data_IF_960193915685
#
_entry.id   IF_960193915685
#
_cell.length_a   1.000
_cell.length_b   1.000
_cell.length_c   1.000
_cell.angle_alpha   90.00
_cell.angle_beta   90.00
_cell.angle_gamma   90.00
#
_symmetry.space_group_name_H-M   'P 1'
#
loop_
_entity.id
_entity.type
_entity.pdbx_description
1 polymer ?
#
# COMPACT_ATOMS: atom_id res chain seq x y z
N UNK A 1 12.98 -32.62 -3.20
CA UNK A 1 11.28 -32.93 -2.65
C UNK A 1 10.55 -32.07 -3.38
N UNK A 2 9.84 -32.46 -3.90
CA UNK A 2 8.24 -32.06 -4.34
C UNK A 2 7.35 -31.78 -3.53
N UNK A 3 6.52 -30.93 -2.85
CA UNK A 3 5.55 -31.07 -1.97
C UNK A 3 4.52 -30.70 -2.70
N UNK A 4 3.52 -31.80 -3.22
CA UNK A 4 2.56 -31.85 -4.35
C UNK A 4 1.20 -30.68 -4.48
N UNK A 5 1.20 -29.96 -2.67
CA UNK A 5 -0.48 -29.69 -2.37
C UNK A 5 0.13 -28.05 -2.34
N UNK A 6 1.65 -27.81 -3.19
CA UNK A 6 1.34 -26.00 -2.99
C UNK A 6 0.64 -25.62 -4.33
N UNK A 7 0.32 -26.29 -5.44
CA UNK A 7 -0.01 -26.14 -6.57
C UNK A 7 -1.30 -25.70 -6.66
N UNK A 8 -2.42 -25.53 -5.63
CA UNK A 8 -3.62 -24.96 -5.46
C UNK A 8 -3.57 -23.54 -4.87
N UNK A 9 -3.32 -22.52 -5.71
CA UNK A 9 -3.73 -21.53 -5.01
C UNK A 9 -5.28 -20.99 -5.98
N UNK A 10 -6.15 -20.28 -5.54
CA UNK A 10 -7.39 -19.97 -5.64
C UNK A 10 -7.20 -18.44 -6.01
N UNK A 11 -7.63 -17.68 -6.87
CA UNK A 11 -7.59 -16.53 -7.22
C UNK A 11 -8.66 -15.93 -6.21
N UNK A 12 -8.67 -15.02 -5.29
CA UNK A 12 -9.07 -14.32 -4.03
C UNK A 12 -10.29 -13.20 -4.51
N UNK A 13 -10.06 -12.81 -5.14
CA UNK A 13 -11.37 -12.48 -6.27
C UNK A 13 -12.59 -12.99 -6.87
N UNK A 14 -12.28 -14.50 -7.52
CA UNK A 14 -13.49 -15.14 -8.30
C UNK A 14 -13.23 -16.66 -7.89
N UNK A 15 -12.39 -17.16 -6.53
CA UNK A 15 -12.43 -17.76 -5.77
C UNK A 15 -12.45 -19.31 -6.75
N UNK A 16 -11.94 -18.92 -8.06
CA UNK A 16 -11.12 -20.09 -9.01
C UNK A 16 -10.13 -20.58 -9.26
N UNK A 17 -9.75 -21.76 -9.30
CA UNK A 17 -8.22 -21.94 -9.47
C UNK A 17 -7.47 -21.00 -10.67
N UNK A 18 -6.04 -20.95 -10.40
CA UNK A 18 -5.50 -20.16 -11.11
C UNK A 18 -4.37 -20.60 -12.43
N UNK A 19 -4.53 -22.07 -11.74
CA UNK A 19 -3.75 -22.88 -12.68
C UNK A 19 -4.24 -23.74 -13.79
N UNK A 20 -5.76 -24.06 -13.28
CA UNK A 20 -6.82 -24.48 -14.20
C UNK A 20 -7.28 -24.22 -15.45
N UNK A 21 -7.67 -22.65 -14.68
CA UNK A 21 -8.30 -21.71 -15.94
C UNK A 21 -7.61 -21.70 -17.16
N UNK A 22 -8.49 -21.21 -18.18
CA UNK A 22 -7.76 -21.21 -19.47
C UNK A 22 -7.37 -19.24 -19.36
N UNK A 23 -7.33 -18.49 -18.44
CA UNK A 23 -7.60 -17.22 -18.46
C UNK A 23 -5.99 -17.45 -17.70
N UNK A 24 -4.86 -16.68 -18.13
CA UNK A 24 -3.87 -16.46 -17.57
C UNK A 24 -3.67 -16.13 -16.51
N UNK A 25 -2.64 -16.58 -15.53
CA UNK A 25 -1.96 -15.71 -13.98
C UNK A 25 -1.09 -14.47 -14.07
N UNK A 26 -1.78 -13.30 -13.34
CA UNK A 26 -1.08 -12.14 -13.14
C UNK A 26 -0.23 -12.11 -12.18
N UNK A 27 1.28 -11.84 -11.72
CA UNK A 27 1.55 -12.08 -10.63
C UNK A 27 2.23 -10.50 -10.55
N UNK A 28 1.62 -10.22 -9.02
CA UNK A 28 1.68 -8.68 -8.35
C UNK A 28 3.13 -8.72 -8.02
N UNK A 29 3.60 -7.16 -7.85
CA UNK A 29 4.40 -7.24 -7.23
C UNK A 29 4.64 -7.26 -6.17
N UNK A 30 3.96 -7.80 -5.52
CA UNK A 30 4.17 -8.49 -3.87
C UNK A 30 4.09 -10.05 -3.84
N UNK A 31 4.55 -10.60 -5.39
CA UNK A 31 4.49 -12.08 -5.26
C UNK A 31 2.96 -12.95 -5.59
N UNK A 32 1.69 -11.85 -5.02
CA UNK A 32 0.39 -12.64 -5.10
C UNK A 32 -0.16 -12.80 -6.44
N UNK A 33 -0.68 -14.16 -6.50
CA UNK A 33 -1.40 -14.54 -8.06
C UNK A 33 -2.46 -13.94 -8.24
N UNK A 34 -3.13 -13.28 -8.91
CA UNK A 34 -5.11 -13.38 -9.54
C UNK A 34 -4.87 -13.83 -10.78
N UNK A 35 -6.25 -13.98 -11.12
CA UNK A 35 -6.67 -13.97 -12.98
C UNK A 35 -5.99 -12.71 -13.60
N UNK A 36 -5.56 -12.65 -14.52
CA UNK A 36 -5.49 -11.30 -15.65
C UNK A 36 -6.74 -10.53 -15.65
N UNK A 37 -8.33 -11.14 -15.63
CA UNK A 37 -9.24 -10.47 -15.98
C UNK A 37 -9.27 -9.74 -14.46
N UNK A 38 -9.64 -10.56 -13.41
CA UNK A 38 -9.35 -10.13 -11.93
C UNK A 38 -8.61 -9.23 -11.55
N UNK A 39 -7.43 -9.02 -11.80
CA UNK A 39 -6.29 -8.13 -12.23
C UNK A 39 -6.84 -6.66 -12.18
N UNK A 40 -7.07 -7.01 -13.50
CA UNK A 40 -7.81 -5.30 -14.46
C UNK A 40 -9.04 -5.47 -13.97
N UNK A 41 -9.94 -5.72 -13.27
CA UNK A 41 -11.46 -5.45 -12.51
C UNK A 41 -10.80 -4.87 -11.04
N UNK A 42 -9.94 -5.48 -10.72
CA UNK A 42 -9.76 -4.97 -9.26
C UNK A 42 -8.62 -3.86 -9.63
N UNK A 43 -7.69 -3.42 -10.68
CA UNK A 43 -7.86 -1.86 -11.01
C UNK A 43 -8.44 -0.83 -11.28
N UNK A 44 -9.73 -1.11 -11.40
CA UNK A 44 -11.17 -0.73 -11.26
C UNK A 44 -11.53 0.57 -10.40
N UNK A 45 -11.00 0.03 -9.41
CA UNK A 45 -11.66 0.06 -7.97
C UNK A 45 -10.46 0.27 -7.12
N UNK A 46 -9.53 0.19 -7.35
CA UNK A 46 -8.31 0.40 -6.82
C UNK A 46 -6.75 -0.53 -7.03
N UNK A 47 -5.74 0.16 -6.26
CA UNK A 47 -4.32 0.01 -6.45
C UNK A 47 -3.73 -0.80 -5.39
N UNK A 48 -4.56 -1.37 -4.80
CA UNK A 48 -4.00 -2.55 -3.82
C UNK A 48 -4.15 -3.43 -4.06
N UNK A 49 -3.25 -4.69 -3.73
CA UNK A 49 -3.38 -6.37 -3.45
C UNK A 49 -4.62 -6.24 -2.31
N UNK A 50 -5.56 -7.47 -2.60
CA UNK A 50 -6.28 -7.60 -1.77
C UNK A 50 -6.17 -8.23 -0.83
N UNK A 51 -4.99 -8.89 -1.21
CA UNK A 51 -4.52 -9.66 0.33
C UNK A 51 -3.46 -9.44 1.13
N UNK A 52 -2.90 -8.19 1.22
CA UNK A 52 -1.90 -7.99 1.75
C UNK A 52 -1.47 -5.83 1.77
N UNK A 53 -2.64 -5.36 0.87
CA UNK A 53 -2.38 -4.05 0.78
C UNK A 53 -1.67 -3.15 -0.17
N UNK A 54 -0.20 -4.30 -1.43
CA UNK A 54 0.64 -4.07 -1.60
C UNK A 54 0.77 -2.88 -2.45
N UNK A 55 1.01 -1.97 -3.04
CA UNK A 55 0.55 -1.37 -4.27
C UNK A 55 0.89 -2.80 -5.63
N UNK A 56 -0.31 -1.90 -6.47
CA UNK A 56 -0.44 -4.07 -7.45
C UNK A 56 -0.01 -3.07 -8.89
N UNK A 57 0.70 -1.82 -8.74
CA UNK A 57 1.27 -0.94 -9.92
C UNK A 57 2.56 -0.19 -9.38
N UNK A 58 3.36 0.57 -10.27
CA UNK A 58 4.18 1.60 -10.31
C UNK A 58 3.22 2.73 -10.08
N UNK A 59 3.32 3.14 -8.92
CA UNK A 59 2.64 4.46 -8.32
C UNK A 59 3.52 5.95 -8.19
N UNK A 60 4.92 5.57 -8.51
CA UNK A 60 5.72 6.62 -8.38
C UNK A 60 5.47 7.88 -8.86
N UNK A 61 4.59 7.95 -9.99
CA UNK A 61 3.94 9.00 -10.73
C UNK A 61 2.51 10.10 -9.87
N UNK A 62 2.03 9.00 -9.34
CA UNK A 62 0.86 9.18 -8.50
C UNK A 62 1.53 10.35 -7.09
N UNK A 63 2.93 9.46 -6.32
CA UNK A 63 3.09 9.52 -5.51
C UNK A 63 4.21 11.13 -5.33
N UNK A 64 4.07 11.50 -6.74
CA UNK A 64 4.93 12.49 -7.23
C UNK A 64 3.61 13.93 -7.01
N UNK A 65 2.32 13.61 -7.34
CA UNK A 65 1.57 14.47 -7.45
C UNK A 65 1.05 15.09 -5.82
N UNK A 66 1.12 13.66 -4.87
CA UNK A 66 0.72 14.26 -3.58
C UNK A 66 1.94 14.49 -3.03
N UNK A 67 3.20 14.50 -3.76
CA UNK A 67 3.67 15.50 -2.95
C UNK A 67 3.66 17.07 -3.25
N UNK A 68 3.69 17.34 -4.42
CA UNK A 68 3.13 18.75 -4.73
C UNK A 68 1.79 19.33 -4.06
N UNK A 69 0.72 18.30 -3.42
CA UNK A 69 -0.08 18.38 -2.94
C UNK A 69 0.01 19.36 -1.93
N UNK A 70 0.69 18.45 -1.04
CA UNK A 70 1.28 18.50 0.36
C UNK A 70 1.57 19.16 0.72
N UNK A 71 3.05 19.66 -0.59
CA UNK A 71 3.54 21.44 -0.95
C UNK A 71 2.95 22.14 -0.49
N UNK A 72 1.66 22.40 -1.51
CA UNK A 72 0.68 23.35 -1.39
C UNK A 72 -0.32 23.65 -0.26
N UNK A 73 -0.57 22.69 0.50
CA UNK A 73 -1.48 22.67 1.55
C UNK A 73 -0.65 22.76 3.13
N UNK A 74 -0.52 23.99 3.58
CA UNK A 74 0.33 23.75 4.90
C UNK A 74 -0.35 22.80 5.82
N UNK A 75 -0.34 22.26 6.82
CA UNK A 75 -1.48 21.99 7.75
C UNK A 75 -1.66 23.30 8.76
N UNK A 76 -2.71 23.36 9.68
CA UNK A 76 -2.87 24.07 9.93
C UNK A 76 -1.98 23.92 11.52
N UNK A 77 -2.01 25.23 12.03
CA UNK A 77 -0.94 25.50 13.08
C UNK A 77 -1.03 24.48 14.07
N UNK A 78 -2.45 23.94 15.17
CA UNK A 78 -2.70 22.98 15.77
C UNK A 78 -1.91 21.71 15.57
N UNK A 79 -1.86 21.53 14.12
CA UNK A 79 -1.44 19.73 13.59
C UNK A 79 0.13 20.34 13.10
N UNK A 80 0.72 21.50 13.13
CA UNK A 80 1.83 21.59 12.30
C UNK A 80 3.31 21.14 12.74
N UNK A 81 3.33 20.50 14.23
CA UNK A 81 4.39 19.70 14.57
C UNK A 81 4.38 18.26 15.07
N UNK A 82 2.73 18.09 14.61
CA UNK A 82 2.27 16.76 14.86
C UNK A 82 3.45 15.41 14.23
N UNK A 83 3.78 14.66 14.93
CA UNK A 83 4.56 13.63 14.58
C UNK A 83 3.59 12.34 14.84
N UNK A 84 3.64 11.16 13.71
CA UNK A 84 2.96 9.77 13.78
C UNK A 84 3.58 8.68 13.03
N UNK A 85 3.69 7.43 14.15
CA UNK A 85 3.91 5.99 13.13
C UNK A 85 3.28 5.61 12.07
N UNK A 86 4.00 5.72 11.13
CA UNK A 86 3.33 4.72 10.20
C UNK A 86 4.13 3.82 10.28
N UNK A 87 3.05 2.69 9.05
CA UNK A 87 3.60 1.48 9.14
C UNK A 87 3.41 1.52 7.47
N UNK A 88 4.60 1.19 6.38
CA UNK A 88 4.04 0.87 4.83
C UNK A 88 3.83 -0.04 4.46
N UNK A 89 2.66 -0.09 3.70
CA UNK A 89 2.10 -1.86 2.99
C UNK A 89 3.26 -2.01 1.70
N UNK A 90 4.17 -1.02 0.90
CA UNK A 90 4.47 -0.99 0.56
C UNK A 90 6.26 -2.12 0.45
N UNK A 91 7.15 -1.08 1.21
CA UNK A 91 8.38 -1.95 2.54
C UNK A 91 8.39 -2.68 3.92
N UNK A 92 7.25 -2.51 4.26
CA UNK A 92 6.92 -3.11 5.63
C UNK A 92 7.74 -2.22 6.93
N UNK A 93 8.19 -1.55 6.33
CA UNK A 93 9.12 -0.28 7.25
C UNK A 93 8.58 0.39 7.94
N UNK A 94 8.34 0.91 9.18
CA UNK A 94 7.85 1.98 10.10
C UNK A 94 9.14 2.71 9.76
N UNK A 95 8.25 4.28 10.26
CA UNK A 95 9.12 5.36 10.46
C UNK A 95 7.73 6.24 10.94
N UNK A 96 8.64 7.15 11.57
CA UNK A 96 7.91 8.68 12.01
C UNK A 96 7.91 9.37 11.48
N UNK A 97 6.97 10.30 11.00
CA UNK A 97 6.34 11.51 10.23
C UNK A 97 5.71 12.66 10.10
N UNK A 98 6.20 13.92 9.87
CA UNK A 98 4.99 14.97 9.59
C UNK A 98 3.96 14.18 9.54
N UNK A 99 2.66 14.62 10.21
CA UNK A 99 1.42 14.07 10.16
C UNK A 99 0.48 15.07 8.86
N UNK A 100 -0.07 14.67 7.81
CA UNK A 100 -0.81 15.76 7.10
C UNK A 100 -1.85 15.21 6.20
N UNK A 101 -2.75 15.50 6.32
CA UNK A 101 -4.25 15.45 6.05
C UNK A 101 -3.93 14.29 4.59
N UNK A 102 -3.56 14.95 3.60
CA UNK A 102 -3.42 13.99 2.29
C UNK A 102 -2.89 13.07 2.34
N UNK A 103 -2.16 12.53 3.09
CA UNK A 103 -0.96 11.24 3.19
C UNK A 103 0.42 11.82 3.79
N UNK A 104 0.63 10.17 4.38
CA UNK A 104 1.83 10.69 5.23
C UNK A 104 3.11 9.58 4.32
N UNK A 105 3.95 10.27 4.11
CA UNK A 105 4.95 9.49 3.00
C UNK A 105 6.37 8.68 3.46
N UNK A 106 6.08 7.54 3.31
CA UNK A 106 7.16 6.73 3.69
C UNK A 106 8.62 7.52 3.97
N UNK A 107 9.37 7.07 4.82
CA UNK A 107 11.08 7.29 4.70
C UNK A 107 11.67 6.40 4.09
N UNK A 108 11.24 5.54 3.61
CA UNK A 108 11.92 4.57 3.39
C UNK A 108 12.15 4.00 1.49
N UNK A 109 11.33 3.88 1.08
CA UNK A 109 10.57 3.89 -0.15
C UNK A 109 9.82 5.09 -0.73
N UNK A 110 9.58 6.05 -0.40
CA UNK A 110 8.98 7.57 -0.49
C UNK A 110 7.31 6.87 -0.94
N UNK A 111 6.85 5.80 -0.74
CA UNK A 111 5.23 5.28 -0.92
C UNK A 111 4.54 6.39 0.44
N UNK A 112 3.14 6.86 -0.38
CA UNK A 112 1.81 7.35 0.69
C UNK A 112 1.16 6.34 0.71
N UNK A 113 1.60 4.63 0.82
CA UNK A 113 0.52 3.65 0.65
C UNK A 113 0.87 3.25 2.61
N UNK A 114 0.70 4.51 3.54
CA UNK A 114 0.87 4.37 4.66
C UNK A 114 -0.04 4.11 5.21
N UNK A 115 -0.18 3.03 6.69
CA UNK A 115 -1.55 3.40 7.70
C UNK A 115 -0.28 3.71 8.96
N UNK A 116 -1.26 4.82 10.31
CA UNK A 116 -0.91 5.08 11.08
C UNK A 116 -0.79 3.80 11.74
N UNK A 117 0.50 3.92 13.21
CA UNK A 117 0.42 2.35 13.72
C UNK A 117 -0.31 2.51 14.82
N UNK A 118 -0.83 3.27 15.14
CA UNK A 118 -1.66 3.63 16.38
C UNK A 118 -1.11 4.29 17.74
N UNK A 119 0.13 4.47 17.26
CA UNK A 119 1.07 5.28 18.41
C UNK A 119 1.43 6.81 17.65
N UNK A 120 0.07 7.56 18.27
CA UNK A 120 0.18 9.18 17.78
C UNK A 120 1.19 9.42 19.15
N UNK A 121 2.28 10.27 19.00
CA UNK A 121 3.26 10.99 19.92
C UNK A 121 2.81 12.39 19.95
N UNK A 122 2.13 13.08 20.35
CA UNK A 122 1.27 14.09 20.94
C UNK A 122 2.87 15.11 20.83
N UNK A 123 3.37 16.44 20.77
CA UNK A 123 3.70 17.13 20.21
C UNK A 123 4.76 17.60 21.73
N UNK A 124 6.49 17.41 21.23
CA UNK A 124 7.44 17.61 22.04
C UNK A 124 6.78 18.88 23.75
N UNK A 125 5.93 19.34 23.74
CA UNK A 125 6.03 20.36 24.37
C UNK A 125 5.93 19.88 26.14
N UNK A 126 5.44 18.47 26.68
CA UNK A 126 5.65 17.91 27.92
C UNK A 126 7.11 16.75 28.29
N UNK A 127 7.83 17.51 28.30
CA UNK A 127 8.98 16.35 28.83
C UNK A 127 9.44 17.76 30.16
#
# INVERSE_FOLDING_TARGET
>A
KCIENVSRQDCPICLEDIHTSRVGAHVLPCGHLLHRTCYEDMLKEGYRCPLCMHSALDMTRYWRQLDDEVAQTPMPTEYQNMMVEILCNDCNARSTVQFHLLGMKCKNCESYNTAQDGRCRLPLEEQ
#
